data_IF_074777206927
#
_entry.id   IF_074777206927
#
_cell.length_a   1.000
_cell.length_b   1.000
_cell.length_c   1.000
_cell.angle_alpha   90.00
_cell.angle_beta   90.00
_cell.angle_gamma   90.00
#
_symmetry.space_group_name_H-M   'P 1'
#
loop_
_entity.id
_entity.type
_entity.pdbx_description
1 polymer ?
#
# COMPACT_ATOMS: atom_id res chain seq x y z
N UNK A 1 -18.14 7.21 5.63
CA UNK A 1 -17.04 7.34 4.99
C UNK A 1 -16.65 8.40 3.92
N UNK A 2 -16.99 9.33 3.00
CA UNK A 2 -16.79 10.14 2.18
C UNK A 2 -15.43 11.38 2.88
N UNK A 3 -15.90 11.88 4.45
CA UNK A 3 -14.96 12.45 5.43
C UNK A 3 -13.50 11.75 5.29
N UNK A 4 -14.00 10.76 6.07
CA UNK A 4 -13.00 9.51 5.92
C UNK A 4 -11.64 9.71 5.03
N UNK A 5 -12.16 9.04 3.99
CA UNK A 5 -11.30 9.15 2.45
C UNK A 5 -10.77 10.59 2.00
N UNK A 6 -11.21 11.82 2.46
CA UNK A 6 -10.56 13.13 2.13
C UNK A 6 -9.23 13.43 3.29
N UNK A 7 -9.36 12.67 4.63
CA UNK A 7 -8.43 12.87 5.56
C UNK A 7 -7.27 11.72 5.06
N UNK A 8 -7.43 10.68 4.76
CA UNK A 8 -6.89 9.74 4.19
C UNK A 8 -6.24 9.98 3.51
N UNK A 9 -6.51 10.90 1.88
CA UNK A 9 -5.90 11.26 1.00
C UNK A 9 -5.07 12.63 1.24
N UNK A 10 -5.72 13.94 2.31
CA UNK A 10 -4.93 15.08 2.59
C UNK A 10 -3.36 14.15 3.04
N UNK A 11 -3.44 12.95 4.16
CA UNK A 11 -2.42 12.73 4.91
C UNK A 11 -1.53 12.11 4.04
N UNK A 12 -2.06 11.06 3.08
CA UNK A 12 -0.93 11.00 1.97
C UNK A 12 -0.52 11.66 1.27
N UNK A 13 -0.63 12.55 0.75
CA UNK A 13 -0.34 14.15 0.24
C UNK A 13 1.04 14.49 0.98
N UNK A 14 0.82 14.45 2.24
CA UNK A 14 1.44 14.86 3.27
C UNK A 14 3.07 14.01 3.44
N UNK A 15 2.76 12.27 3.64
CA UNK A 15 3.60 11.38 2.55
C UNK A 15 4.76 11.67 1.90
N UNK A 16 3.60 12.07 0.89
CA UNK A 16 4.39 12.35 -0.36
C UNK A 16 5.66 13.60 -0.39
N UNK A 17 5.14 14.68 -0.05
CA UNK A 17 5.54 15.87 0.61
C UNK A 17 7.14 15.51 1.17
N UNK A 18 6.83 14.54 2.30
CA UNK A 18 8.03 13.77 3.03
C UNK A 18 8.68 13.39 2.70
N UNK A 19 8.38 12.34 1.86
CA UNK A 19 9.27 11.04 1.10
C UNK A 19 10.07 12.18 -0.07
N UNK A 20 9.29 12.88 -1.11
CA UNK A 20 10.48 14.07 -1.59
C UNK A 20 11.39 14.48 -1.09
N UNK A 21 10.95 15.10 0.33
CA UNK A 21 11.77 15.23 1.40
C UNK A 21 13.33 15.04 1.34
N UNK A 22 12.86 13.63 1.83
CA UNK A 22 14.10 12.68 2.25
C UNK A 22 15.12 12.51 0.90
N UNK A 23 14.14 12.13 0.23
CA UNK A 23 14.64 11.85 -1.70
C UNK A 23 15.38 13.03 -1.88
N UNK A 24 15.31 14.20 -1.65
CA UNK A 24 16.66 15.58 -1.88
C UNK A 24 17.38 15.68 -0.95
N UNK A 25 16.85 15.35 0.09
CA UNK A 25 17.85 15.67 1.63
C UNK A 25 18.81 15.06 2.02
N UNK A 26 19.36 13.59 1.31
CA UNK A 26 19.85 12.84 1.79
C UNK A 26 20.91 12.75 3.11
N UNK A 27 21.66 14.30 3.00
CA UNK A 27 22.41 14.60 4.55
C UNK A 27 21.53 14.50 5.72
N UNK A 28 20.54 15.01 5.64
CA UNK A 28 19.29 15.58 6.84
C UNK A 28 18.98 14.78 7.48
N UNK A 29 18.29 13.36 6.63
CA UNK A 29 17.45 12.12 7.13
C UNK A 29 18.97 10.71 7.24
N UNK A 30 19.03 10.33 8.27
CA UNK A 30 19.52 9.28 8.73
C UNK A 30 18.62 7.74 8.28
N UNK A 31 19.12 6.48 8.05
CA UNK A 31 18.55 5.52 7.12
C UNK A 31 17.34 5.23 8.23
N UNK A 32 17.81 5.79 9.61
CA UNK A 32 16.78 5.60 10.91
C UNK A 32 15.50 6.56 10.94
N UNK A 33 16.01 7.76 10.63
CA UNK A 33 14.79 8.77 10.42
C UNK A 33 13.78 7.56 9.20
N UNK A 34 14.36 7.59 8.22
CA UNK A 34 13.95 7.06 6.92
C UNK A 34 12.76 5.58 7.57
N UNK A 35 13.40 4.98 8.29
CA UNK A 35 12.70 3.84 8.62
C UNK A 35 11.57 3.79 9.77
N UNK A 36 11.46 4.92 10.22
CA UNK A 36 10.78 5.63 11.56
C UNK A 36 9.72 5.76 10.87
N UNK A 37 9.37 6.74 9.72
CA UNK A 37 8.99 7.70 8.87
C UNK A 37 7.89 6.67 8.01
N UNK A 38 8.79 5.45 7.15
CA UNK A 38 8.40 4.06 6.79
C UNK A 38 7.22 3.27 7.43
N UNK A 39 7.80 2.90 9.01
CA UNK A 39 6.79 2.48 9.94
C UNK A 39 5.71 3.30 10.13
N UNK A 40 6.29 4.45 10.24
CA UNK A 40 4.45 5.65 10.81
C UNK A 40 3.50 5.07 9.27
N UNK A 41 4.23 5.31 8.10
CA UNK A 41 2.92 5.01 6.98
C UNK A 41 2.49 3.65 6.93
N UNK A 42 3.37 2.74 6.67
CA UNK A 42 3.18 1.06 6.51
C UNK A 42 2.09 0.79 7.89
N UNK A 43 2.20 1.17 9.13
CA UNK A 43 1.33 0.78 10.08
C UNK A 43 0.23 1.51 10.05
N UNK A 44 -0.01 2.55 9.78
CA UNK A 44 -1.54 3.63 9.58
C UNK A 44 -2.32 3.33 8.51
N UNK A 45 -1.71 2.85 7.22
CA UNK A 45 -2.10 1.97 6.62
C UNK A 45 -2.91 0.72 6.96
N UNK A 46 -1.76 -0.06 7.24
CA UNK A 46 -2.56 -1.40 7.50
C UNK A 46 -3.63 -1.33 8.81
N UNK A 47 -3.56 -0.36 9.68
CA UNK A 47 -4.32 0.02 10.23
C UNK A 47 -6.39 0.27 9.65
N UNK A 48 -5.96 1.12 8.35
CA UNK A 48 -7.14 0.82 7.68
C UNK A 48 -7.94 0.02 7.71
N UNK A 49 -6.81 -1.33 7.75
CA UNK A 49 -8.08 -2.98 7.36
C UNK A 49 -8.76 -3.55 8.04
N UNK A 50 -8.64 -2.74 9.43
CA UNK A 50 -9.68 -2.90 10.86
C UNK A 50 -11.15 -1.83 10.70
N UNK A 51 -10.53 -1.05 10.13
CA UNK A 51 -11.95 0.11 9.68
C UNK A 51 -12.78 -0.40 8.56
N UNK A 52 -12.31 -1.35 7.45
CA UNK A 52 -12.96 -1.13 6.23
C UNK A 52 -12.91 -2.38 5.30
N UNK A 53 -11.93 -3.27 5.98
CA UNK A 53 -11.62 -4.22 5.24
C UNK A 53 -11.35 -4.64 3.71
N UNK A 54 -10.71 -3.67 3.18
CA UNK A 54 -10.10 -3.67 1.94
C UNK A 54 -9.70 -4.36 1.40
N UNK A 55 -9.73 -5.41 0.28
CA UNK A 55 -8.76 -6.10 -0.06
C UNK A 55 -7.08 -5.39 -0.82
N UNK A 56 -7.26 -3.79 -1.00
CA UNK A 56 -6.31 -3.51 -1.43
C UNK A 56 -5.34 -3.56 -0.37
N UNK A 57 -5.70 -3.31 0.68
CA UNK A 57 -5.10 -3.12 1.95
C UNK A 57 -4.27 -4.17 1.86
N UNK A 58 -5.08 -5.66 1.80
CA UNK A 58 -4.05 -6.91 2.24
C UNK A 58 -3.01 -7.25 1.24
N UNK A 59 -3.14 -6.54 -0.30
CA UNK A 59 -2.17 -6.33 -1.37
C UNK A 59 -0.76 -5.94 -0.80
N UNK A 60 -1.31 -4.45 -0.07
CA UNK A 60 -0.27 -3.54 0.56
C UNK A 60 0.40 -4.15 1.54
N UNK A 61 -0.14 -4.93 2.14
CA UNK A 61 0.49 -5.66 3.06
C UNK A 61 1.69 -6.52 2.98
N UNK A 62 0.84 -7.07 1.61
CA UNK A 62 2.19 -8.45 1.37
C UNK A 62 3.22 -7.58 0.63
N UNK A 63 3.23 -6.46 -0.55
CA UNK A 63 4.00 -5.84 -0.84
C UNK A 63 4.77 -5.20 -0.28
N UNK A 64 4.48 -4.59 0.74
CA UNK A 64 5.42 -4.29 2.39
C UNK A 64 6.36 -5.28 3.08
N UNK A 65 5.71 -6.50 3.06
CA UNK A 65 5.92 -7.10 4.21
C UNK A 65 7.48 -8.06 4.46
N UNK A 66 8.35 -6.98 3.23
CA UNK A 66 9.99 -7.86 3.44
C UNK A 66 10.88 -6.64 4.01
N UNK A 67 9.79 -5.39 4.22
CA UNK A 67 10.60 -4.06 4.21
C UNK A 67 11.89 -4.04 5.50
N UNK A 68 11.36 -5.33 6.36
CA UNK A 68 12.30 -5.27 7.75
C UNK A 68 13.80 -5.69 7.09
N UNK A 69 14.31 -6.58 5.72
CA UNK A 69 15.51 -7.02 5.25
C UNK A 69 15.81 -5.75 4.51
N UNK A 70 15.27 -4.44 4.63
CA UNK A 70 15.97 -3.52 3.97
C UNK A 70 16.31 -2.26 5.16
N UNK A 71 15.98 -2.67 6.45
CA UNK A 71 16.21 -1.57 8.08
C UNK A 71 17.62 -1.10 7.77
N UNK A 72 18.46 -1.46 6.69
CA UNK A 72 19.92 -0.54 7.11
C UNK A 72 20.30 -0.35 5.41
N UNK A 73 19.55 -0.36 4.74
CA UNK A 73 19.39 0.36 3.10
C UNK A 73 18.61 1.24 2.42
N UNK A 74 18.88 2.39 3.16
CA UNK A 74 18.24 3.71 2.87
C UNK A 74 17.43 3.90 1.48
N UNK A 75 18.40 3.00 0.31
CA UNK A 75 18.38 3.68 -1.21
C UNK A 75 16.83 2.70 -1.23
N UNK A 76 17.04 1.48 -0.98
CA UNK A 76 15.94 0.31 -0.91
C UNK A 76 14.84 0.78 -0.06
N UNK A 77 15.04 0.97 0.97
CA UNK A 77 14.03 1.28 1.72
C UNK A 77 13.39 2.50 1.41
N UNK A 78 13.71 3.82 0.84
CA UNK A 78 13.20 4.65 -0.12
C UNK A 78 12.30 4.46 -1.51
N UNK A 79 12.79 3.46 -2.38
CA UNK A 79 12.22 3.01 -3.07
C UNK A 79 10.84 1.84 -2.91
N UNK A 80 10.98 1.57 -1.81
CA UNK A 80 10.00 0.51 -1.23
C UNK A 80 8.55 1.38 -0.83
N UNK A 81 9.00 2.43 0.26
CA UNK A 81 8.77 3.67 0.43
C UNK A 81 7.71 4.56 -0.60
N UNK A 82 7.97 4.53 -1.53
CA UNK A 82 7.92 5.65 -2.89
C UNK A 82 6.92 4.48 -3.57
N UNK A 83 7.22 3.35 -3.81
CA UNK A 83 5.98 1.81 -4.31
C UNK A 83 4.69 1.92 -4.14
N UNK A 84 5.21 2.18 -2.74
CA UNK A 84 3.52 1.97 -1.75
C UNK A 84 2.83 2.91 -1.43
N UNK A 85 3.30 3.88 -1.24
CA UNK A 85 2.86 5.26 -1.09
C UNK A 85 1.81 5.89 -2.44
N UNK A 86 2.83 5.45 -3.70
CA UNK A 86 1.99 5.75 -5.24
C UNK A 86 0.48 4.45 -5.00
N UNK A 87 1.04 3.63 -4.57
CA UNK A 87 0.12 2.35 -4.98
C UNK A 87 -0.99 2.67 -4.10
N UNK A 88 -0.85 2.76 -3.27
CA UNK A 88 -2.05 3.22 -2.10
C UNK A 88 -2.54 4.21 -2.40
N UNK A 89 -2.13 5.48 -3.13
CA UNK A 89 -2.69 6.99 -2.53
C UNK A 89 -3.26 7.40 -4.19
N UNK A 90 -3.14 6.25 -5.09
CA UNK A 90 -3.87 6.08 -6.52
C UNK A 90 -4.59 5.28 -6.41
N UNK A 91 -4.71 4.66 -5.45
CA UNK A 91 -6.08 3.72 -5.48
C UNK A 91 -7.60 4.41 -5.13
N UNK A 92 -8.58 3.59 -6.30
CA UNK A 92 -9.82 4.51 -6.05
C UNK A 92 -10.51 3.32 -5.43
N UNK A 93 -10.94 3.67 -3.99
CA UNK A 93 -11.57 2.78 -3.16
C UNK A 93 -13.04 2.19 -3.10
N UNK A 94 -13.45 2.80 -4.03
CA UNK A 94 -14.93 2.49 -4.81
C UNK A 94 -14.71 1.63 -5.82
N UNK A 95 -13.54 1.46 -6.58
CA UNK A 95 -13.32 0.00 -7.51
C UNK A 95 -12.88 -1.25 -6.78
N UNK A 96 -13.34 -1.96 -7.82
CA UNK A 96 -12.99 -3.09 -7.42
C UNK A 96 -11.44 -3.48 -7.38
N UNK A 97 -10.85 -4.76 -7.21
CA UNK A 97 -9.25 -4.80 -7.21
C UNK A 97 -9.69 -6.00 -8.40
N UNK A 98 -8.60 -6.28 -9.10
CA UNK A 98 -8.17 -7.60 -10.11
C UNK A 98 -7.11 -8.07 -9.49
N UNK A 99 -7.25 -9.19 -9.30
CA UNK A 99 -6.30 -10.33 -8.80
C UNK A 99 -6.33 -11.68 -9.81
N UNK A 100 -4.98 -12.71 -9.82
CA UNK A 100 -5.17 -13.97 -9.81
C UNK A 100 -5.51 -14.58 -8.48
N UNK A 101 -5.97 -15.38 -8.55
CA UNK A 101 -6.70 -16.35 -7.41
C UNK A 101 -6.41 -18.05 -7.79
N UNK A 102 -6.27 -18.91 -6.77
CA UNK A 102 -6.83 -20.40 -7.36
C UNK A 102 -7.68 -21.05 -6.80
N UNK A 103 -8.73 -21.24 -7.62
CA UNK A 103 -10.11 -22.01 -6.95
C UNK A 103 -10.10 -23.18 -7.67
N UNK A 104 -10.22 -24.19 -6.94
CA UNK A 104 -10.74 -25.59 -7.32
C UNK A 104 -9.33 -25.81 -8.25
N UNK A 105 -8.04 -25.39 -7.75
CA UNK A 105 -7.17 -26.20 -8.93
C UNK A 105 -6.48 -25.00 -10.16
N UNK A 106 -7.32 -24.38 -10.72
CA UNK A 106 -7.84 -23.38 -11.73
C UNK A 106 -7.19 -21.82 -11.75
N UNK A 107 -6.67 -21.50 -11.93
CA UNK A 107 -5.74 -20.51 -11.93
C UNK A 107 -6.77 -19.44 -12.68
N UNK A 108 -7.58 -18.19 -11.88
CA UNK A 108 -8.65 -17.42 -12.59
C UNK A 108 -8.24 -16.08 -12.05
N UNK A 109 -8.97 -14.88 -12.77
CA UNK A 109 -8.86 -13.51 -12.97
C UNK A 109 -9.99 -13.48 -11.95
N UNK A 110 -10.01 -12.36 -10.85
CA UNK A 110 -11.03 -12.05 -10.34
C UNK A 110 -11.22 -11.01 -9.76
N UNK A 111 -12.47 -10.11 -9.43
CA UNK A 111 -12.74 -9.22 -9.14
C UNK A 111 -13.62 -9.28 -7.62
N UNK A 112 -12.67 -8.35 -6.83
CA UNK A 112 -12.92 -8.21 -5.19
C UNK A 112 -13.35 -7.02 -5.36
N UNK A 113 -14.84 -6.85 -4.95
CA UNK A 113 -14.98 -5.99 -4.47
C UNK A 113 -15.31 -5.19 -2.84
N UNK A 114 -15.55 -3.82 -2.70
CA UNK A 114 -14.95 -3.82 -1.06
C UNK A 114 -16.00 -4.46 -0.30
N UNK A 115 -17.08 -5.03 -0.48
CA UNK A 115 -18.18 -6.14 0.19
C UNK A 115 -17.05 -7.23 0.41
N UNK A 116 -16.26 -7.61 -0.17
CA UNK A 116 -15.68 -9.12 0.30
C UNK A 116 -16.30 -10.23 -0.91
N UNK A 117 -17.14 -9.37 -1.16
CA UNK A 117 -17.92 -10.07 -3.31
C UNK A 117 -16.84 -10.75 -3.75
N UNK A 118 -16.78 -11.75 -4.68
CA UNK A 118 -15.64 -12.08 -5.47
C UNK A 118 -16.83 -12.20 -6.92
N UNK A 119 -15.76 -12.04 -7.79
CA UNK A 119 -16.72 -12.32 -9.13
C UNK A 119 -14.99 -12.92 -10.01
N UNK A 120 -15.40 -14.33 -10.64
CA UNK A 120 -14.77 -14.52 -11.58
C UNK A 120 -14.57 -13.68 -13.11
N UNK A 121 -13.83 -13.28 -13.55
CA UNK A 121 -13.57 -12.30 -15.11
C UNK A 121 -13.19 -13.72 -15.93
N UNK A 122 -12.12 -14.49 -15.77
CA UNK A 122 -11.58 -15.84 -16.85
C UNK A 122 -11.13 -16.36 -15.91
N UNK A 123 -10.99 -17.51 -16.71
CA UNK A 123 -10.06 -18.75 -16.70
C UNK A 123 -8.23 -18.16 -17.21
N UNK A 124 -7.29 -18.49 -16.36
CA UNK A 124 -6.32 -18.20 -16.86
C UNK A 124 -5.26 -19.27 -17.26
N UNK A 125 -4.73 -19.89 -18.67
CA UNK A 125 -4.03 -20.51 -19.08
C UNK A 125 -3.23 -20.88 -18.93
#
# INVERSE_FOLDING_TARGET
MKTLLKEHREWLNERKALLKSMEVNKNIYSVEDILISFMEFYHNVCNWYNTYHLPIIEIFQIEGSFYQSLRHDSSALLELYRRLLDFISEYNFNEPIEYVAVIDKRRVLVEEFANGEIKILKEIS
#
